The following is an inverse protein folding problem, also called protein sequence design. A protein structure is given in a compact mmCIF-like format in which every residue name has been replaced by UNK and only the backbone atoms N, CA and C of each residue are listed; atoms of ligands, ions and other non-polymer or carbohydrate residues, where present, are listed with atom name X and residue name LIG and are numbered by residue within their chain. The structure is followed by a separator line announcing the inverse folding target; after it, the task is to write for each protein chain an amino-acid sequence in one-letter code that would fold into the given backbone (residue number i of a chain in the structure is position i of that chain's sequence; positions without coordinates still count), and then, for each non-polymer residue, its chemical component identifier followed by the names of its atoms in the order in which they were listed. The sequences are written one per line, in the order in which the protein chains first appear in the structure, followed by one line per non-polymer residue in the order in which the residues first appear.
data_IF_882465524942
#
_entry.id   IF_882465524942
#
_cell.length_a   1.000
_cell.length_b   1.000
_cell.length_c   1.000
_cell.angle_alpha   90.00
_cell.angle_beta   90.00
_cell.angle_gamma   90.00
#
_symmetry.space_group_name_H-M   'P 1'
#
loop_
_entity.id
_entity.type
_entity.pdbx_description
1 polymer ?
#
# COMPACT_ATOMS: atom_id res chain seq x y z
N UNK A 1 20.62 3.54 -11.61
CA UNK A 1 19.75 3.57 -10.21
C UNK A 1 18.11 2.99 -10.06
N UNK A 2 17.25 3.60 -10.72
CA UNK A 2 16.03 2.75 -10.73
C UNK A 2 15.74 1.72 -10.70
N UNK A 3 16.56 0.99 -11.39
CA UNK A 3 16.12 -0.56 -11.87
C UNK A 3 16.64 -1.30 -10.37
N UNK A 4 17.97 -0.61 -9.60
CA UNK A 4 18.12 -1.09 -8.83
C UNK A 4 17.49 -1.30 -7.86
N UNK A 5 16.89 0.21 -7.12
CA UNK A 5 16.02 0.10 -6.61
C UNK A 5 14.35 -1.10 -6.53
N UNK A 6 14.47 -0.98 -7.72
CA UNK A 6 13.40 -1.74 -8.24
C UNK A 6 13.53 -3.18 -7.58
N UNK A 7 14.49 -3.73 -7.84
CA UNK A 7 15.27 -5.05 -7.89
C UNK A 7 15.28 -5.31 -6.50
N UNK A 8 15.95 -4.61 -5.64
CA UNK A 8 15.70 -4.54 -4.44
C UNK A 8 14.49 -4.53 -2.97
N UNK A 9 13.36 -3.71 -3.68
CA UNK A 9 12.28 -3.80 -3.05
C UNK A 9 11.64 -5.28 -3.74
N UNK A 10 11.60 -5.49 -4.77
CA UNK A 10 11.23 -6.38 -5.02
C UNK A 10 11.24 -7.65 -4.44
N UNK A 11 12.74 -8.27 -4.42
CA UNK A 11 14.04 -9.22 -3.42
C UNK A 11 13.68 -9.06 -2.07
N UNK A 12 13.41 -7.68 -1.83
CA UNK A 12 13.29 -7.73 0.23
C UNK A 12 11.81 -8.26 0.13
N UNK A 13 10.91 -7.68 -0.72
CA UNK A 13 9.78 -7.96 -0.68
C UNK A 13 9.51 -9.35 -0.52
N UNK A 14 9.75 -9.94 -1.21
CA UNK A 14 9.53 -11.49 -1.56
C UNK A 14 9.72 -12.08 -0.43
N UNK A 15 11.51 -11.80 -0.06
CA UNK A 15 11.77 -12.35 0.84
C UNK A 15 11.30 -12.27 2.21
N UNK A 16 10.25 -11.29 2.28
CA UNK A 16 9.79 -11.02 3.88
C UNK A 16 8.32 -11.73 3.91
N UNK A 17 7.92 -11.84 2.59
CA UNK A 17 6.79 -12.47 2.61
C UNK A 17 6.58 -13.63 2.25
N UNK A 18 7.69 -14.82 1.69
CA UNK A 18 8.08 -15.90 1.74
C UNK A 18 8.56 -16.56 2.62
N UNK A 19 9.89 -15.56 3.59
CA UNK A 19 10.46 -16.83 4.29
C UNK A 19 10.08 -15.93 5.52
N UNK A 20 9.68 -16.92 6.62
CA UNK A 20 9.21 -16.70 7.76
C UNK A 20 10.35 -16.36 9.18
N UNK A 21 11.91 -16.99 8.99
CA UNK A 21 13.22 -16.98 9.43
C UNK A 21 13.27 -15.20 8.97
N UNK A 22 13.13 -14.83 7.79
CA UNK A 22 13.30 -13.06 7.68
C UNK A 22 12.37 -12.53 8.53
N UNK A 23 11.21 -12.80 8.41
CA UNK A 23 10.22 -11.76 8.95
C UNK A 23 10.03 -11.70 10.15
N UNK A 24 10.66 -12.88 11.21
CA UNK A 24 10.41 -13.03 12.37
C UNK A 24 10.83 -12.72 13.19
N UNK A 25 12.43 -13.10 13.05
CA UNK A 25 13.88 -12.85 13.64
C UNK A 25 14.97 -11.66 13.68
N UNK A 26 14.72 -11.10 14.13
CA UNK A 26 15.81 -10.03 14.49
C UNK A 26 16.98 -10.56 14.87
N UNK A 27 18.34 -10.05 13.83
CA UNK A 27 18.05 -8.58 13.39
C UNK A 27 18.04 -8.69 11.72
N UNK A 28 17.44 -9.67 11.37
CA UNK A 28 17.37 -9.76 10.00
C UNK A 28 15.88 -9.28 9.17
N UNK A 29 15.05 -8.85 10.07
CA UNK A 29 13.56 -8.55 10.28
C UNK A 29 13.48 -7.25 9.89
N UNK A 30 14.52 -6.31 10.54
CA UNK A 30 14.66 -4.85 10.47
C UNK A 30 15.76 -4.57 9.28
N UNK A 31 16.60 -5.44 8.82
CA UNK A 31 17.74 -5.19 7.90
C UNK A 31 17.12 -4.95 6.60
N UNK A 32 15.83 -6.01 6.27
CA UNK A 32 15.06 -6.62 4.63
C UNK A 32 14.18 -4.92 5.11
N UNK A 33 13.21 -4.79 6.66
CA UNK A 33 12.72 -3.58 6.12
C UNK A 33 13.18 -2.56 5.92
N UNK A 34 15.07 -2.35 6.15
CA UNK A 34 15.61 -1.16 6.46
C UNK A 34 15.54 -0.70 4.77
N UNK A 35 15.87 -2.15 4.28
CA UNK A 35 16.46 -1.76 2.87
C UNK A 35 15.46 -1.50 1.69
N UNK A 36 13.93 -2.47 2.13
CA UNK A 36 12.83 -2.07 1.25
C UNK A 36 12.71 -1.04 1.72
N UNK A 37 12.77 0.38 2.59
CA UNK A 37 11.70 1.36 2.99
C UNK A 37 12.83 2.21 1.75
N UNK A 38 14.43 2.01 2.19
CA UNK A 38 15.10 2.56 1.54
C UNK A 38 15.49 2.58 0.02
N UNK A 39 15.16 1.66 -0.23
CA UNK A 39 14.51 1.30 -2.42
C UNK A 39 13.07 2.12 -2.20
N UNK A 40 12.30 1.98 -2.02
CA UNK A 40 10.79 1.89 -1.49
C UNK A 40 10.38 3.48 -1.43
N UNK A 41 11.48 4.32 -0.45
CA UNK A 41 12.21 6.41 -0.76
C UNK A 41 12.97 6.66 -1.21
N UNK A 42 13.16 6.15 -2.75
CA UNK A 42 14.17 6.11 -3.35
C UNK A 42 13.13 6.29 -4.83
N UNK A 43 12.32 5.46 -4.87
CA UNK A 43 11.36 5.09 -5.63
C UNK A 43 10.34 6.00 -6.18
N UNK A 44 9.41 6.36 -4.56
CA UNK A 44 8.70 7.23 -4.29
C UNK A 44 8.98 8.78 -4.99
N UNK A 45 10.31 9.09 -4.30
CA UNK A 45 10.96 10.03 -4.75
C UNK A 45 11.05 10.66 -6.15
N UNK A 46 11.38 9.21 -7.13
CA UNK A 46 11.73 9.53 -8.30
C UNK A 46 10.15 9.71 -9.27
N UNK A 47 9.37 9.19 -8.25
CA UNK A 47 7.88 9.40 -9.14
C UNK A 47 7.44 10.50 -8.53
N UNK A 48 7.42 10.62 -7.44
CA UNK A 48 6.90 12.51 -6.84
C UNK A 48 7.55 13.35 -7.98
N UNK A 49 8.70 13.18 -8.38
CA UNK A 49 9.23 14.53 -9.00
C UNK A 49 8.39 14.48 -10.09
N UNK A 50 7.71 14.11 -10.49
CA UNK A 50 6.93 14.28 -11.84
C UNK A 50 5.95 15.18 -11.87
N UNK A 51 5.27 15.59 -10.60
CA UNK A 51 4.20 16.17 -10.02
C UNK A 51 5.07 17.97 -9.50
N UNK A 52 3.89 18.68 -9.57
CA UNK A 52 4.06 19.99 -8.86
C UNK A 52 4.11 19.83 -7.54
N UNK A 53 5.39 20.72 -6.74
CA UNK A 53 5.42 20.49 -5.26
C UNK A 53 3.89 20.38 -4.35
N UNK A 54 3.28 21.42 -4.92
CA UNK A 54 1.71 22.08 -4.19
C UNK A 54 1.07 20.63 -4.41
N UNK A 55 0.92 19.85 -5.36
CA UNK A 55 0.41 18.42 -6.06
C UNK A 55 0.68 17.56 -4.95
N UNK A 56 2.18 16.77 -4.90
CA UNK A 56 2.57 16.36 -4.43
C UNK A 56 1.79 16.67 -2.26
N UNK A 57 2.38 17.56 -2.04
CA UNK A 57 1.66 18.32 -0.85
C UNK A 57 0.13 18.03 -0.37
N UNK A 58 -0.50 18.57 -1.52
CA UNK A 58 -2.16 18.20 -1.03
C UNK A 58 -2.54 16.78 -0.69
N UNK A 59 -1.57 16.10 -2.28
CA UNK A 59 -2.05 14.14 -1.81
C UNK A 59 -1.07 14.20 -0.40
N UNK A 60 -0.09 14.60 0.30
CA UNK A 60 -0.07 14.03 1.44
C UNK A 60 -0.93 14.23 2.64
N UNK A 61 -1.43 15.89 2.47
CA UNK A 61 -2.39 16.13 3.38
C UNK A 61 -3.86 15.13 3.46
N UNK A 62 -4.38 14.61 2.03
CA UNK A 62 -5.56 14.40 1.51
C UNK A 62 -5.08 12.56 2.58
N UNK A 63 -3.82 12.07 2.04
CA UNK A 63 -4.06 10.80 2.37
C UNK A 63 -3.16 10.36 3.86
N UNK A 64 -2.83 11.99 4.57
CA UNK A 64 -3.32 11.50 6.08
C UNK A 64 -4.08 11.58 7.15
N UNK A 65 -4.87 12.19 5.91
CA UNK A 65 -6.53 12.62 6.72
C UNK A 65 -7.59 11.16 6.38
N UNK A 66 -7.05 10.74 5.57
CA UNK A 66 -8.19 9.39 4.94
C UNK A 66 -7.54 8.30 5.56
N UNK A 67 -5.82 8.13 6.34
CA UNK A 67 -5.51 6.88 6.86
C UNK A 67 -5.76 7.08 8.26
N UNK A 68 -5.60 8.63 8.87
CA UNK A 68 -5.88 8.84 9.90
C UNK A 68 -7.83 8.05 10.36
N UNK A 69 -8.68 8.72 9.16
CA UNK A 69 -10.13 8.50 9.15
C UNK A 69 -10.70 7.02 9.43
N UNK A 70 -9.76 6.39 8.21
CA UNK A 70 -9.76 4.96 8.42
C UNK A 70 -9.24 3.79 9.59
N UNK A 71 -8.31 4.03 9.91
CA UNK A 71 -7.65 3.64 11.41
C UNK A 71 -8.66 3.90 11.90
N UNK A 72 -8.77 5.01 12.51
CA UNK A 72 -10.19 5.19 13.62
C UNK A 72 -11.37 4.42 13.46
N UNK A 73 -11.61 4.27 11.92
CA UNK A 73 -12.95 3.82 11.46
C UNK A 73 -12.67 2.08 11.71
N UNK A 74 -11.57 1.69 11.59
CA UNK A 74 -10.98 -0.11 11.77
C UNK A 74 -11.23 -0.18 13.03
N UNK A 75 -11.16 0.74 14.12
CA UNK A 75 -10.69 0.55 15.63
C UNK A 75 -12.41 0.44 16.09
N UNK A 76 -13.04 1.04 15.47
CA UNK A 76 -14.41 1.70 16.10
C UNK A 76 -15.34 0.55 15.60
N UNK A 77 -15.19 -0.22 13.97
CA UNK A 77 -16.52 -1.01 13.32
C UNK A 77 -16.60 -2.19 13.76
N UNK A 78 -17.60 -2.37 14.41
CA UNK A 78 -18.18 -3.72 14.37
C UNK A 78 -18.30 -5.14 13.34
N UNK A 79 -17.91 -4.34 12.31
CA UNK A 79 -17.87 -5.32 11.16
C UNK A 79 -16.05 -5.78 11.42
N UNK A 80 -16.56 -7.00 11.37
CA UNK A 80 -15.63 -7.93 11.06
C UNK A 80 -14.46 -7.68 9.18
N UNK A 81 -13.69 -7.38 8.82
CA UNK A 81 -13.24 -6.97 7.54
C UNK A 81 -11.99 -8.10 7.50
N UNK A 82 -11.71 -8.73 8.51
CA UNK A 82 -10.70 -9.75 8.20
C UNK A 82 -11.28 -10.90 7.10
N UNK A 83 -12.81 -11.21 7.40
CA UNK A 83 -13.01 -12.20 6.70
C UNK A 83 -13.11 -12.00 5.41
N UNK A 84 -12.92 -10.69 4.73
CA UNK A 84 -12.72 -10.06 3.15
C UNK A 84 -11.45 -10.45 2.56
N UNK A 85 -10.20 -11.20 2.98
CA UNK A 85 -9.17 -11.77 2.87
C UNK A 85 -9.27 -12.12 0.87
N UNK A 86 -10.72 -12.75 0.62
CA UNK A 86 -10.22 -13.89 -0.55
C UNK A 86 -10.94 -12.86 -1.43
N UNK A 87 -11.87 -11.94 -1.02
CA UNK A 87 -12.40 -10.94 -1.71
C UNK A 87 -11.45 -9.62 -2.14
N UNK A 88 -10.73 -9.37 -0.94
CA UNK A 88 -9.32 -8.42 -1.63
C UNK A 88 -8.23 -9.07 -2.58
N UNK A 89 -8.30 -10.30 -2.40
CA UNK A 89 -7.25 -10.58 -2.94
C UNK A 89 -8.06 -10.81 -5.00
N UNK A 90 -8.80 -11.13 -5.04
CA UNK A 90 -9.39 -11.08 -6.57
C UNK A 90 -9.47 -9.73 -6.55
N UNK A 91 -9.81 -9.24 -6.27
CA UNK A 91 -9.95 -7.49 -6.20
C UNK A 91 -8.46 -6.70 -6.84
N UNK A 92 -7.46 -7.22 -6.11
CA UNK A 92 -5.91 -6.62 -6.39
C UNK A 92 -5.46 -7.57 -7.62
N UNK A 93 -6.30 -8.59 -8.21
CA UNK A 93 -5.91 -9.52 -9.28
C UNK A 93 -6.40 -8.52 -10.33
N UNK A 94 -7.44 -7.87 -10.15
CA UNK A 94 -8.13 -6.90 -10.99
C UNK A 94 -7.67 -6.07 -11.73
N UNK A 95 -7.44 -5.00 -10.26
CA UNK A 95 -6.69 -3.89 -10.54
C UNK A 95 -5.31 -4.17 -11.28
N UNK A 96 -4.63 -5.30 -11.42
CA UNK A 96 -3.28 -5.60 -11.26
C UNK A 96 -3.69 -5.58 -13.06
N UNK A 97 -4.36 -6.45 -13.09
CA UNK A 97 -5.23 -6.83 -14.78
C UNK A 97 -5.71 -5.70 -15.42
N UNK A 98 -6.20 -4.98 -14.83
CA UNK A 98 -6.76 -3.53 -15.52
C UNK A 98 -5.62 -2.46 -15.51
N UNK A 99 -4.66 -2.80 -14.55
CA UNK A 99 -4.12 -1.78 -14.58
C UNK A 99 -2.37 -1.68 -16.05
N UNK A 100 -2.33 -3.51 -16.08
CA UNK A 100 -2.06 -3.58 -17.05
C UNK A 100 -2.51 -3.10 -18.54
N UNK A 101 -3.72 -3.32 -19.05
CA UNK A 101 -4.51 -3.03 -19.95
C UNK A 101 -4.56 -1.53 -19.79
N UNK A 102 -4.80 -0.85 -18.98
CA UNK A 102 -4.20 1.27 -18.85
C UNK A 102 -2.66 0.98 -19.96
N UNK A 103 -2.04 0.02 -19.71
CA UNK A 103 -0.68 0.53 -20.37
C UNK A 103 -1.06 1.13 -22.00
N UNK A 104 -1.77 0.20 -22.11
CA UNK A 104 -2.10 -0.14 -24.14
C UNK A 104 -3.03 1.22 -24.26
N UNK A 105 -4.14 1.46 -23.29
CA UNK A 105 -4.97 2.36 -23.57
C UNK A 105 -4.97 3.89 -22.71
N UNK A 106 -3.67 4.13 -23.13
CA UNK A 106 -3.20 5.59 -22.35
C UNK A 106 -4.20 6.69 -22.27
N UNK A 107 -5.14 6.74 -21.85
CA UNK A 107 -5.93 8.13 -21.61
C UNK A 107 -6.41 8.87 -20.15
N UNK A 108 -6.70 10.12 -20.13
CA UNK A 108 -7.26 10.93 -18.34
C UNK A 108 -8.26 10.09 -17.76
N UNK A 109 -9.18 9.71 -18.39
CA UNK A 109 -10.29 8.77 -18.20
C UNK A 109 -9.99 7.65 -17.10
N UNK A 110 -9.35 7.02 -18.34
CA UNK A 110 -8.52 5.27 -17.69
C UNK A 110 -7.69 5.45 -16.39
N UNK A 111 -6.93 6.79 -16.43
CA UNK A 111 -5.86 6.94 -15.70
C UNK A 111 -6.64 7.42 -14.03
N UNK A 112 -7.67 8.24 -13.98
CA UNK A 112 -8.69 8.63 -12.93
C UNK A 112 -9.39 7.27 -12.50
N UNK A 113 -10.24 6.85 -13.12
CA UNK A 113 -10.88 5.62 -12.83
C UNK A 113 -9.80 4.40 -12.71
N UNK A 114 -8.61 4.26 -12.72
CA UNK A 114 -7.86 3.21 -12.74
C UNK A 114 -7.21 3.44 -10.76
N UNK A 115 -6.28 4.86 -10.85
CA UNK A 115 -6.34 5.61 -9.86
C UNK A 115 -7.89 5.80 -8.38
N UNK A 116 -8.42 5.83 -9.04
CA UNK A 116 -9.19 5.62 -8.51
C UNK A 116 -10.24 4.51 -7.53
N UNK A 117 -9.93 3.40 -8.53
CA UNK A 117 -10.36 1.99 -8.12
C UNK A 117 -8.95 1.60 -6.93
N UNK A 118 -7.69 2.13 -7.06
CA UNK A 118 -6.39 2.04 -6.72
C UNK A 118 -6.63 2.21 -5.18
N UNK A 119 -6.75 3.73 -5.16
CA UNK A 119 -7.38 4.39 -3.91
C UNK A 119 -8.10 3.37 -2.91
N UNK A 120 -9.33 3.12 -3.19
CA UNK A 120 -10.56 2.80 -2.93
C UNK A 120 -9.92 1.31 -2.14
N UNK A 121 -9.30 0.43 -3.20
CA UNK A 121 -9.05 -0.82 -2.58
C UNK A 121 -8.08 -0.73 -1.45
N UNK A 122 -7.14 0.11 -1.53
CA UNK A 122 -6.06 -0.08 -0.66
C UNK A 122 -6.52 0.61 0.39
N UNK A 123 -7.40 1.83 0.59
CA UNK A 123 -8.66 2.14 2.01
C UNK A 123 -9.22 0.57 2.35
N UNK A 124 -9.68 -0.20 2.14
CA UNK A 124 -10.30 -1.15 2.44
C UNK A 124 -9.09 -2.64 2.66
N UNK A 125 -7.60 -2.82 2.17
CA UNK A 125 -6.65 -3.22 2.45
C UNK A 125 -5.95 -2.29 4.03
N UNK A 126 -6.27 -0.94 3.70
CA UNK A 126 -5.88 -0.19 5.66
C UNK A 126 -6.52 -0.97 6.54
N UNK A 127 -8.20 -0.83 6.18
CA UNK A 127 -9.11 -1.24 7.31
C UNK A 127 -8.85 -2.60 7.49
N UNK A 128 -8.56 -3.93 6.89
CA UNK A 128 -8.24 -5.30 6.83
C UNK A 128 -7.04 -5.51 7.49
N UNK A 129 -5.81 -5.21 7.53
CA UNK A 129 -4.97 -4.86 7.60
C UNK A 129 -4.58 -4.43 9.51
N UNK A 130 -5.45 -2.80 9.76
CA UNK A 130 -5.74 -2.80 10.90
C UNK A 130 -6.06 -3.69 11.37
N UNK A 131 -7.42 -4.24 11.13
CA UNK A 131 -7.97 -5.24 11.87
C UNK A 131 -7.20 -6.55 12.85
N UNK A 132 -6.46 -6.64 11.22
CA UNK A 132 -5.79 -8.04 11.43
C UNK A 132 -4.89 -8.01 12.46
N UNK A 133 -4.01 -6.71 12.53
CA UNK A 133 -3.16 -6.45 13.78
C UNK A 133 -3.79 -6.18 15.29
N UNK A 134 -4.71 -5.80 15.22
CA UNK A 134 -4.97 -5.01 16.41
C UNK A 134 -5.83 -7.23 17.02
N UNK A 135 -6.12 -7.81 16.49
CA UNK A 135 -6.18 -9.08 17.13
C UNK A 135 -7.99 -9.21 18.08
N UNK A 136 -7.72 -9.54 18.97
CA UNK A 136 -9.18 -9.63 19.67
C UNK A 136 -10.23 -10.54 19.26
N UNK A 137 -11.30 -9.93 19.08
CA UNK A 137 -12.76 -10.11 18.72
C UNK A 137 -12.91 -10.50 17.31
N UNK A 138 -11.78 -10.27 16.83
CA UNK A 138 -11.50 -10.51 14.82
C UNK A 138 -11.15 -12.12 14.68
N UNK A 139 -12.32 -12.78 13.45
CA UNK A 139 -12.06 -14.09 13.32
C UNK A 139 -10.78 -14.28 12.93
N UNK A 140 -9.90 -13.42 12.18
CA UNK A 140 -8.34 -13.46 11.87
C UNK A 140 -7.65 -12.26 12.21
N UNK A 141 -6.63 -13.07 13.19
CA UNK A 141 -4.91 -12.29 13.71
C UNK A 141 -3.82 -12.68 12.84
N UNK A 142 -3.15 -11.14 13.04
CA UNK A 142 -1.67 -11.44 13.01
C UNK A 142 -1.08 -11.98 14.03
N UNK A 143 -0.05 -13.20 13.84
CA UNK A 143 0.84 -13.41 15.20
C UNK A 143 1.30 -12.08 16.18
N UNK A 144 1.55 -12.17 17.08
CA UNK A 144 2.91 -10.68 17.76
C UNK A 144 4.13 -11.08 17.09
N UNK A 145 4.69 -12.01 16.77
CA UNK A 145 5.94 -12.44 16.27
C UNK A 145 5.92 -11.60 14.96
N UNK A 146 5.06 -11.45 14.40
CA UNK A 146 5.10 -11.07 12.96
C UNK A 146 5.07 -9.39 12.88
N UNK A 147 5.45 -8.35 13.67
CA UNK A 147 4.92 -7.14 13.83
C UNK A 147 5.18 -6.08 12.21
N UNK A 148 6.53 -6.83 11.96
CA UNK A 148 7.48 -6.55 11.36
C UNK A 148 6.77 -6.57 9.96
N UNK A 149 6.75 -7.86 9.79
CA UNK A 149 5.44 -7.64 8.45
C UNK A 149 3.89 -7.45 8.66
N UNK A 150 3.59 -6.97 9.77
CA UNK A 150 2.56 -6.25 9.84
C UNK A 150 2.83 -4.85 9.43
N UNK A 151 3.63 -4.15 9.80
CA UNK A 151 4.05 -2.88 9.60
C UNK A 151 4.26 -2.47 8.01
N UNK A 152 4.88 -3.54 7.36
CA UNK A 152 5.60 -3.45 6.42
C UNK A 152 4.15 -3.48 5.07
N UNK A 153 3.10 -4.31 5.86
CA UNK A 153 1.94 -4.01 4.98
C UNK A 153 0.84 -2.68 5.09
N UNK A 154 0.88 -2.26 6.10
CA UNK A 154 0.24 -0.90 6.32
C UNK A 154 0.89 0.04 5.85
N UNK A 155 1.92 0.21 6.02
CA UNK A 155 3.43 0.59 4.88
C UNK A 155 2.79 0.67 3.49
N UNK A 156 3.12 -0.27 2.92
CA UNK A 156 2.37 -0.56 1.37
C UNK A 156 1.06 0.04 1.50
N UNK A 157 0.19 0.07 2.04
CA UNK A 157 -1.18 0.58 2.00
C UNK A 157 -1.67 2.27 1.79
N UNK A 158 -0.24 2.92 3.29
CA UNK A 158 -0.44 4.30 2.88
C UNK A 158 -0.11 5.21 1.77
N UNK A 159 1.02 4.16 1.27
CA UNK A 159 1.69 4.56 0.06
C UNK A 159 1.05 4.54 -1.17
N UNK A 160 0.36 3.28 -1.58
CA UNK A 160 -0.39 2.99 -2.59
C UNK A 160 -1.52 4.12 -2.18
N UNK A 161 -2.34 3.91 -1.00
CA UNK A 161 -3.60 5.39 -1.20
C UNK A 161 -2.57 6.68 -1.74
N UNK A 162 -1.38 6.90 -1.21
CA UNK A 162 -0.52 8.48 -1.33
C UNK A 162 -0.94 8.31 -3.12
N UNK A 163 0.11 7.36 -3.52
CA UNK A 163 0.40 7.50 -5.18
C UNK A 163 -0.88 7.02 -5.77
N UNK A 164 -2.47 6.84 -5.58
CA UNK A 164 -3.30 6.66 -6.57
C UNK A 164 -3.96 8.49 -5.98
N UNK A 165 -3.60 8.60 -4.88
CA UNK A 165 -4.29 10.48 -4.72
C UNK A 165 -3.55 11.13 -5.48
N UNK A 166 -2.12 11.38 -5.53
CA UNK A 166 -1.62 12.09 -6.64
C UNK A 166 -1.23 11.85 -7.62
N UNK A 167 -1.90 10.00 -7.99
CA UNK A 167 -2.09 10.28 -9.74
C UNK A 167 -3.73 11.15 -9.97
N UNK A 168 -4.39 10.72 -9.30
CA UNK A 168 -6.08 11.76 -9.32
C UNK A 168 -5.53 12.96 -9.51
N UNK A 169 -4.91 13.68 -8.69
CA UNK A 169 -4.58 15.03 -8.11
C UNK A 169 -3.71 15.26 -10.01
N UNK A 170 -2.64 15.33 -10.30
CA UNK A 170 -2.14 14.95 -10.89
C UNK A 170 -2.84 14.81 -12.76
N UNK A 171 -3.61 13.84 -12.87
CA UNK A 171 -4.24 13.60 -14.12
C UNK A 171 -5.80 14.69 -14.17
N UNK A 172 -6.53 15.21 -13.24
CA UNK A 172 -7.23 15.90 -12.80
C UNK A 172 -6.80 17.72 -13.69
N UNK A 173 -5.01 17.97 -13.54
CA UNK A 173 -4.86 19.03 -14.11
C UNK A 173 -5.18 19.58 -15.30
N UNK A 174 -4.93 18.45 -15.92
CA UNK A 174 -4.86 17.97 -17.59
C UNK A 174 -5.88 17.88 -18.15
#
# INVERSE_FOLDING_TARGET
MFWIALGVMIVTLISMACCGSVRRKAPMNFIFLALFTLAQSFLLGITSAKFRSNEVMLAVGITAAVCLGLTLFAFQSKWDFTVMGGVLFVAMIVLLLFGIIAIFFPGKTITIVYASGGALLFSIYLIYDTQMMMGGQHKYSISPEEYIFAALNLYLDIINIFMYILTIIGASRD
#
